data_IF_297319183198
#
_entry.id   IF_297319183198
#
_cell.length_a   1.000
_cell.length_b   1.000
_cell.length_c   1.000
_cell.angle_alpha   90.00
_cell.angle_beta   90.00
_cell.angle_gamma   90.00
#
_symmetry.space_group_name_H-M   'P 1'
#
loop_
_entity.id
_entity.type
_entity.pdbx_description
1 polymer ?
#
# COMPACT_ATOMS: atom_id res chain seq x y z
N UNK A 1 -10.20 -6.77 -19.90
CA UNK A 1 -9.51 -7.63 -18.69
C UNK A 1 -8.69 -6.58 -17.59
N UNK A 2 -8.91 -7.21 -16.50
CA UNK A 2 -9.13 -6.35 -15.62
C UNK A 2 -7.60 -7.15 -14.97
N UNK A 3 -6.45 -7.05 -14.62
CA UNK A 3 -5.28 -7.69 -14.18
C UNK A 3 -5.18 -7.50 -12.80
N UNK A 4 -5.38 -8.63 -12.15
CA UNK A 4 -5.39 -8.25 -10.61
C UNK A 4 -3.58 -9.08 -10.02
N UNK A 5 -3.10 -8.11 -9.23
CA UNK A 5 -1.77 -8.48 -8.48
C UNK A 5 -2.21 -9.13 -7.37
N UNK A 6 -1.77 -10.25 -7.12
CA UNK A 6 -2.00 -10.73 -5.60
C UNK A 6 -0.60 -11.45 -5.38
N UNK A 7 -0.93 -10.46 -4.19
CA UNK A 7 0.63 -10.80 -3.23
C UNK A 7 0.84 -10.02 -1.74
N UNK A 8 1.78 -10.43 -1.54
CA UNK A 8 2.10 -9.87 0.30
C UNK A 8 2.68 -8.55 0.63
N UNK A 9 1.59 -7.39 0.86
CA UNK A 9 2.30 -6.36 1.21
C UNK A 9 3.81 -6.37 2.57
N UNK A 10 4.76 -6.00 1.57
CA UNK A 10 5.88 -6.30 2.26
C UNK A 10 6.30 -4.66 2.83
N UNK A 11 5.76 -4.00 2.75
CA UNK A 11 6.19 -2.80 3.08
C UNK A 11 4.76 -1.49 3.05
N UNK A 12 4.85 -0.28 3.82
CA UNK A 12 3.82 0.59 3.53
C UNK A 12 4.61 1.77 3.56
N UNK A 13 4.57 2.55 2.32
CA UNK A 13 5.60 3.89 2.48
C UNK A 13 4.37 4.86 2.53
N UNK A 14 3.76 5.13 2.82
CA UNK A 14 2.49 6.10 2.47
C UNK A 14 1.11 5.67 3.09
N UNK A 15 -0.18 6.42 3.77
CA UNK A 15 -0.75 5.96 3.66
C UNK A 15 -1.96 5.48 2.26
N UNK A 16 -1.44 6.09 0.98
CA UNK A 16 -2.21 5.75 -0.21
C UNK A 16 -1.09 4.84 -0.95
N UNK A 17 0.29 4.64 -0.44
CA UNK A 17 1.11 4.00 -1.06
C UNK A 17 1.83 2.45 -0.95
N UNK A 18 1.76 1.48 -1.31
CA UNK A 18 2.14 0.09 -0.52
C UNK A 18 3.12 -0.57 -1.43
N UNK A 19 3.53 -1.58 -0.85
CA UNK A 19 4.82 -2.35 -1.75
C UNK A 19 4.45 -3.26 -1.61
N UNK A 20 3.82 -4.18 -2.65
CA UNK A 20 3.57 -5.40 -2.92
C UNK A 20 4.25 -6.72 -3.44
N UNK A 21 4.85 -7.55 -2.84
CA UNK A 21 5.85 -8.85 -3.10
C UNK A 21 4.97 -9.66 -4.03
N UNK A 22 4.34 -9.75 -5.50
CA UNK A 22 4.16 -10.52 -6.01
C UNK A 22 5.38 -11.54 -6.48
N UNK A 23 4.71 -13.07 -6.02
CA UNK A 23 5.66 -13.89 -6.34
C UNK A 23 7.02 -13.66 -6.55
N UNK A 24 7.77 -13.23 -6.93
CA UNK A 24 9.61 -12.53 -6.72
C UNK A 24 9.89 -11.27 -7.41
N UNK A 25 8.98 -10.61 -7.53
CA UNK A 25 9.08 -9.28 -7.50
C UNK A 25 7.99 -8.28 -6.66
N UNK A 26 8.80 -7.10 -6.18
CA UNK A 26 8.14 -6.16 -5.38
C UNK A 26 7.54 -4.97 -6.02
N UNK A 27 6.79 -4.79 -6.21
CA UNK A 27 5.47 -4.13 -7.13
C UNK A 27 4.98 -2.62 -6.19
N UNK A 28 5.46 -1.65 -6.55
CA UNK A 28 4.77 -0.28 -6.25
C UNK A 28 3.56 0.06 -6.32
N UNK A 29 2.79 0.01 -5.37
CA UNK A 29 1.31 0.25 -6.23
C UNK A 29 0.82 1.97 -5.17
N UNK A 30 0.15 2.43 -6.14
CA UNK A 30 -0.25 4.14 -5.64
C UNK A 30 -1.81 3.77 -5.94
N UNK A 31 -2.48 3.75 -4.54
CA UNK A 31 -4.51 3.86 -4.75
C UNK A 31 -4.69 5.27 -5.78
N UNK A 32 -5.07 4.59 -6.12
CA UNK A 32 -5.87 6.14 -7.30
C UNK A 32 -7.19 6.45 -6.61
N UNK A 33 -7.51 7.68 -6.27
CA UNK A 33 -8.57 8.49 -5.53
C UNK A 33 -8.12 8.59 -3.75
N UNK A 34 -6.98 7.71 -3.51
CA UNK A 34 -6.42 8.18 -2.33
C UNK A 34 -5.55 9.41 -2.33
N UNK A 35 -5.57 10.57 -1.42
CA UNK A 35 -4.53 11.41 -1.17
C UNK A 35 -4.44 10.93 0.51
N UNK A 36 -3.39 11.07 0.82
CA UNK A 36 -2.57 10.35 1.76
C UNK A 36 -2.00 11.70 2.48
N UNK A 37 -1.77 12.16 3.50
CA UNK A 37 -0.82 13.49 4.12
C UNK A 37 0.50 12.91 4.08
N UNK A 38 1.22 13.26 3.38
CA UNK A 38 2.95 12.62 3.49
C UNK A 38 3.46 13.01 5.39
N UNK A 39 4.16 12.40 5.44
CA UNK A 39 5.43 12.12 6.58
C UNK A 39 5.15 13.70 7.30
N UNK A 40 5.41 14.62 6.62
CA UNK A 40 5.65 15.65 6.93
C UNK A 40 4.36 16.99 7.36
N UNK A 41 3.26 16.24 7.18
CA UNK A 41 2.23 16.96 7.30
C UNK A 41 1.28 16.59 8.59
N UNK A 42 0.29 17.33 8.99
CA UNK A 42 -0.05 16.52 10.28
C UNK A 42 -1.20 15.46 10.23
N UNK A 43 -0.80 14.42 11.22
CA UNK A 43 -1.22 12.98 10.79
C UNK A 43 -0.81 12.49 9.62
N UNK A 44 0.28 12.61 9.39
CA UNK A 44 1.17 11.98 8.00
C UNK A 44 1.26 10.50 8.41
N UNK A 45 2.50 10.60 9.75
CA UNK A 45 2.39 9.47 10.67
C UNK A 45 1.65 8.62 10.80
N UNK A 46 0.75 9.35 11.46
CA UNK A 46 -1.04 8.49 11.55
C UNK A 46 -1.61 7.41 10.35
N UNK A 47 -1.81 8.14 9.72
CA UNK A 47 -2.26 7.81 8.03
C UNK A 47 -1.14 6.70 7.79
N UNK A 48 -0.15 6.32 7.85
CA UNK A 48 1.18 5.15 7.26
C UNK A 48 0.37 4.20 8.76
N UNK A 49 1.16 4.60 9.41
CA UNK A 49 0.74 3.71 10.69
C UNK A 49 -0.51 3.09 10.98
N UNK A 50 -1.66 3.47 10.60
CA UNK A 50 -3.10 2.93 10.39
C UNK A 50 -2.99 1.94 9.36
N UNK A 51 -2.78 2.17 7.89
CA UNK A 51 -2.45 1.77 6.95
C UNK A 51 -1.44 0.54 7.10
N UNK A 52 -0.68 0.74 7.61
CA UNK A 52 0.30 -0.37 8.05
C UNK A 52 -0.25 -1.50 9.00
N UNK A 53 -0.92 -0.89 10.09
CA UNK A 53 -1.79 -1.63 10.89
C UNK A 53 -3.03 -2.81 10.12
N UNK A 54 -3.22 -2.37 9.11
CA UNK A 54 -4.41 -2.94 8.38
C UNK A 54 -3.49 -3.99 7.49
N UNK A 55 -3.12 -3.73 6.14
CA UNK A 55 -2.36 -4.21 5.61
C UNK A 55 -1.02 -5.42 5.36
N UNK A 56 0.06 -4.25 6.27
CA UNK A 56 1.21 -4.73 6.20
C UNK A 56 1.21 -6.51 7.23
N UNK A 57 1.89 -7.03 6.09
CA UNK A 57 1.96 -8.92 6.56
C UNK A 57 0.88 -9.40 5.90
N UNK A 58 0.17 -8.42 5.52
CA UNK A 58 -1.98 -9.23 4.67
C UNK A 58 -0.80 -9.51 3.00
N UNK A 59 -1.68 -10.45 2.76
CA UNK A 59 -1.99 -11.01 1.27
C UNK A 59 -3.13 -10.26 0.95
N UNK A 60 -2.71 -9.60 0.02
CA UNK A 60 -4.00 -8.53 -1.25
C UNK A 60 -3.68 -8.43 -2.08
N UNK A 61 -5.21 -8.47 -2.90
CA UNK A 61 -5.42 -8.32 -4.49
C UNK A 61 -5.76 -6.91 -4.78
N UNK A 62 -4.90 -6.67 -5.74
CA UNK A 62 -4.69 -5.25 -6.51
C UNK A 62 -5.21 -5.37 -7.73
N UNK A 63 -6.33 -5.03 -8.39
CA UNK A 63 -7.60 -4.67 -9.00
C UNK A 63 -6.54 -3.74 -10.08
N UNK A 64 -6.54 -3.33 -10.95
CA UNK A 64 -6.31 -2.35 -12.04
C UNK A 64 -7.13 -2.00 -13.53
#
# INVERSE_FOLDING_TARGET
>A
MSADIHGRVVRVLDGDTIEVMDSLKAVRIRLVNIDAPEKKQDYGRWSTDMMKSLVAGKTVTVTY
#
